data_IF_905247289436
#
_entry.id   IF_905247289436
#
_cell.length_a   1.000
_cell.length_b   1.000
_cell.length_c   1.000
_cell.angle_alpha   90.00
_cell.angle_beta   90.00
_cell.angle_gamma   90.00
#
_symmetry.space_group_name_H-M   'P 1'
#
loop_
_entity.id
_entity.type
_entity.pdbx_description
1 polymer ?
#
# COMPACT_ATOMS: atom_id res chain seq x y z
N UNK A 1 31.12 23.79 56.80
CA UNK A 1 30.91 22.44 56.12
C UNK A 1 30.67 23.58 54.49
N UNK A 2 31.88 23.60 53.73
CA UNK A 2 31.31 24.17 52.62
C UNK A 2 31.19 23.22 51.23
N UNK A 3 29.63 23.90 51.01
CA UNK A 3 29.43 22.76 50.02
C UNK A 3 29.10 23.66 48.09
N UNK A 4 30.06 23.29 47.81
CA UNK A 4 30.43 23.64 46.16
C UNK A 4 29.16 23.13 45.59
N UNK A 5 28.22 23.67 45.10
CA UNK A 5 27.46 23.56 43.39
C UNK A 5 28.27 24.09 41.95
N UNK A 6 29.12 22.34 41.87
CA UNK A 6 28.93 22.39 40.63
C UNK A 6 28.09 22.97 39.47
N UNK A 7 28.43 24.13 39.10
CA UNK A 7 27.34 24.88 38.00
C UNK A 7 27.67 24.63 36.85
N UNK A 8 26.89 23.38 35.92
CA UNK A 8 26.62 23.44 34.82
C UNK A 8 27.08 24.45 34.05
N UNK A 9 27.81 24.76 33.07
CA UNK A 9 28.20 25.67 32.05
C UNK A 9 27.23 25.42 30.95
N UNK A 10 26.36 26.30 30.88
CA UNK A 10 25.22 26.11 29.87
C UNK A 10 25.48 26.80 28.25
N UNK A 11 25.51 25.59 27.28
CA UNK A 11 25.66 25.54 26.55
C UNK A 11 24.74 26.82 25.17
N UNK A 12 25.52 27.81 25.54
CA UNK A 12 24.84 28.99 24.48
C UNK A 12 25.36 28.60 23.05
N UNK A 13 24.40 29.43 22.04
CA UNK A 13 24.79 28.42 20.13
C UNK A 13 25.27 29.87 20.11
N UNK A 14 25.77 30.61 20.46
CA UNK A 14 26.68 32.07 19.73
C UNK A 14 28.53 31.06 19.65
N UNK A 15 28.28 29.99 21.13
CA UNK A 15 30.21 29.86 21.33
C UNK A 15 30.32 28.23 20.78
N UNK A 16 29.01 28.02 19.49
CA UNK A 16 29.43 26.43 18.76
C UNK A 16 30.49 26.36 18.00
N UNK A 17 30.63 27.44 17.31
CA UNK A 17 31.89 27.53 16.28
C UNK A 17 33.16 27.66 17.61
N UNK A 18 33.42 28.30 18.15
CA UNK A 18 34.46 27.88 19.31
C UNK A 18 34.44 26.44 19.65
N UNK A 19 33.54 25.87 20.24
CA UNK A 19 33.36 24.44 21.03
C UNK A 19 34.04 23.32 19.58
N UNK A 20 33.58 23.73 18.63
CA UNK A 20 34.13 22.86 17.98
C UNK A 20 35.60 22.71 17.32
N UNK A 21 36.40 23.84 16.94
CA UNK A 21 37.67 24.44 17.22
C UNK A 21 38.29 23.87 18.57
N UNK A 22 37.87 23.79 19.46
CA UNK A 22 39.15 23.84 20.78
C UNK A 22 38.65 22.03 21.15
N UNK A 23 37.91 21.25 20.60
CA UNK A 23 37.36 20.03 20.53
C UNK A 23 37.45 18.98 19.72
N UNK A 24 38.66 19.17 18.28
CA UNK A 24 37.93 18.36 17.04
C UNK A 24 37.56 17.01 16.88
N UNK A 25 38.02 16.40 17.83
CA UNK A 25 38.00 14.71 18.36
C UNK A 25 36.68 14.45 18.39
N UNK A 26 35.84 15.85 19.77
CA UNK A 26 34.87 15.52 20.11
C UNK A 26 33.67 15.34 19.70
N UNK A 27 34.08 16.80 18.50
CA UNK A 27 33.24 16.91 17.65
C UNK A 27 33.08 15.91 16.31
N UNK A 28 34.60 15.68 15.82
CA UNK A 28 34.12 14.02 14.88
C UNK A 28 33.74 12.88 15.59
N UNK A 29 34.20 12.47 16.87
CA UNK A 29 33.26 11.77 17.05
C UNK A 29 31.49 11.34 17.39
N UNK A 30 31.42 12.85 17.86
CA UNK A 30 29.69 13.21 17.77
C UNK A 30 29.01 12.87 16.60
N UNK A 31 30.14 13.60 15.72
CA UNK A 31 29.44 13.78 13.80
C UNK A 31 29.30 12.24 13.88
N UNK A 32 30.64 11.67 13.94
CA UNK A 32 30.66 10.18 13.54
C UNK A 32 29.84 9.13 14.13
N UNK A 33 29.16 9.34 14.70
CA UNK A 33 28.25 8.68 15.97
C UNK A 33 26.81 8.97 15.57
N UNK A 34 26.45 10.12 15.34
CA UNK A 34 25.37 10.85 14.21
C UNK A 34 25.25 9.90 13.05
N UNK A 35 26.24 10.04 12.04
CA UNK A 35 25.94 9.27 11.25
C UNK A 35 26.12 8.25 10.60
N UNK A 36 26.78 7.17 11.47
CA UNK A 36 26.03 5.97 12.23
C UNK A 36 24.73 5.31 12.30
N UNK A 37 24.31 6.51 13.28
CA UNK A 37 22.98 6.60 13.51
C UNK A 37 21.65 6.65 12.84
N UNK A 38 21.86 7.64 11.63
CA UNK A 38 21.56 7.83 10.20
C UNK A 38 21.83 6.14 9.58
N UNK A 39 22.78 6.18 9.47
CA UNK A 39 23.40 4.87 8.59
C UNK A 39 22.44 3.72 9.26
N UNK A 40 21.96 2.97 10.03
CA UNK A 40 21.01 2.38 10.97
C UNK A 40 19.82 2.72 10.82
N UNK A 41 19.49 3.86 10.45
CA UNK A 41 17.88 4.06 10.54
C UNK A 41 18.01 3.79 9.43
N UNK A 42 18.53 4.56 8.06
CA UNK A 42 18.28 4.62 6.91
C UNK A 42 18.35 3.45 5.81
N UNK A 43 19.35 2.59 6.59
CA UNK A 43 19.98 1.39 5.86
C UNK A 43 18.97 0.48 5.27
N UNK A 44 19.08 -0.65 4.10
CA UNK A 44 18.33 -1.37 3.84
C UNK A 44 17.52 -2.57 5.04
N UNK A 45 18.53 -2.54 5.85
CA UNK A 45 18.09 -3.69 6.80
C UNK A 45 17.77 -3.00 8.33
N UNK A 46 17.02 -1.79 8.25
CA UNK A 46 16.84 -1.03 9.08
C UNK A 46 15.55 -1.46 9.63
N UNK A 47 14.85 -0.51 10.26
CA UNK A 47 13.41 -0.79 11.03
C UNK A 47 12.55 -0.37 9.79
N UNK A 48 12.75 0.45 9.17
CA UNK A 48 11.49 1.45 7.79
C UNK A 48 11.36 0.27 6.87
N UNK A 49 12.05 -0.20 6.34
CA UNK A 49 11.72 -1.51 5.60
C UNK A 49 10.39 -2.96 6.10
N UNK A 50 10.81 -3.31 7.24
CA UNK A 50 9.94 -4.12 8.06
C UNK A 50 8.58 -3.20 8.25
N UNK A 51 8.43 -2.16 8.16
CA UNK A 51 7.13 -1.55 8.59
C UNK A 51 6.48 -1.69 7.10
N UNK A 52 7.11 -1.24 5.81
CA UNK A 52 7.02 -1.05 4.79
C UNK A 52 6.42 -2.75 4.07
N UNK A 53 7.24 -3.54 4.67
CA UNK A 53 6.65 -4.77 3.98
C UNK A 53 5.39 -5.65 4.56
N UNK A 54 5.11 -4.95 6.12
CA UNK A 54 4.26 -5.16 6.53
C UNK A 54 2.93 -4.86 6.10
N UNK A 55 2.63 -3.71 5.80
CA UNK A 55 1.84 -2.50 5.15
C UNK A 55 1.45 -2.92 3.43
N UNK A 56 2.86 -3.70 3.24
CA UNK A 56 2.44 -4.41 1.68
C UNK A 56 1.68 -5.89 1.65
N UNK A 57 2.16 -6.11 2.89
CA UNK A 57 1.90 -7.73 2.86
C UNK A 57 0.18 -7.51 3.25
N UNK A 58 -0.07 -6.85 4.16
CA UNK A 58 -1.93 -6.51 4.53
C UNK A 58 -2.49 -6.13 2.98
N UNK A 59 -1.71 -5.12 2.31
CA UNK A 59 -2.54 -4.49 1.25
C UNK A 59 -2.54 -5.71 -0.12
N UNK A 60 -1.49 -6.66 -0.13
CA UNK A 60 -1.74 -8.00 -0.90
C UNK A 60 -2.63 -8.91 -0.52
N UNK A 61 -2.51 -9.41 0.63
CA UNK A 61 -3.69 -10.26 1.11
C UNK A 61 -5.29 -9.45 1.33
N UNK A 62 -5.42 -8.16 1.35
CA UNK A 62 -6.86 -7.78 0.89
C UNK A 62 -7.17 -8.00 -0.46
N UNK A 63 -6.10 -7.74 -1.79
CA UNK A 63 -6.38 -7.87 -2.94
C UNK A 63 -6.88 -9.42 -3.36
N UNK A 64 -6.16 -10.23 -2.71
CA UNK A 64 -6.34 -11.63 -2.53
C UNK A 64 -7.66 -12.15 -2.15
N UNK A 65 -8.71 -11.20 -1.08
CA UNK A 65 -9.86 -11.99 -0.23
C UNK A 65 -10.87 -11.13 -1.41
N UNK A 66 -10.44 -9.92 -2.11
CA UNK A 66 -11.36 -9.39 -2.97
C UNK A 66 -11.43 -10.18 -4.24
N UNK A 67 -10.48 -10.50 -4.91
CA UNK A 67 -10.25 -11.49 -6.33
C UNK A 67 -11.23 -12.54 -5.79
N UNK A 68 -10.85 -13.19 -4.65
CA UNK A 68 -11.37 -14.77 -4.17
C UNK A 68 -12.77 -14.08 -3.78
N UNK A 69 -13.60 -13.60 -3.45
CA UNK A 69 -15.29 -12.83 -3.46
C UNK A 69 -15.52 -12.68 -5.31
N UNK A 70 -14.73 -11.67 -5.61
CA UNK A 70 -15.06 -11.68 -7.06
C UNK A 70 -14.86 -12.93 -8.24
N UNK A 71 -14.26 -14.00 -7.80
CA UNK A 71 -14.21 -15.19 -8.24
C UNK A 71 -15.30 -16.37 -7.95
N UNK A 72 -15.26 -16.18 -6.57
CA UNK A 72 -16.82 -16.87 -6.31
C UNK A 72 -18.19 -16.31 -6.75
N UNK A 73 -18.43 -14.97 -7.08
CA UNK A 73 -19.53 -14.53 -7.19
C UNK A 73 -19.86 -14.55 -9.09
N UNK A 74 -18.49 -14.54 -9.47
CA UNK A 74 -19.12 -15.10 -10.99
C UNK A 74 -18.84 -16.07 -11.32
N UNK A 75 -18.14 -17.64 -10.43
CA UNK A 75 -18.69 -18.66 -10.36
C UNK A 75 -20.18 -19.04 -10.34
N UNK A 76 -20.45 -18.16 -8.78
CA UNK A 76 -21.84 -18.61 -9.08
C UNK A 76 -22.64 -18.08 -9.99
N UNK A 77 -22.50 -16.81 -10.64
CA UNK A 77 -23.42 -16.29 -11.59
C UNK A 77 -23.32 -17.39 -13.18
N UNK A 78 -22.11 -17.53 -13.28
CA UNK A 78 -22.06 -19.38 -14.15
C UNK A 78 -22.46 -20.01 -13.81
N UNK A 79 -23.12 -20.99 -13.27
CA UNK A 79 -23.28 -22.13 -12.36
C UNK A 79 -24.70 -21.94 -12.62
N UNK A 80 -25.75 -20.79 -11.87
CA UNK A 80 -27.41 -19.84 -12.33
C UNK A 80 -27.00 -20.01 -13.54
N UNK A 81 -26.39 -19.80 -14.46
CA UNK A 81 -26.44 -20.07 -16.27
C UNK A 81 -26.17 -21.12 -16.40
N UNK A 82 -25.45 -22.15 -16.30
CA UNK A 82 -25.42 -23.38 -16.51
C UNK A 82 -26.14 -24.02 -16.32
N UNK A 83 -26.94 -24.13 -15.42
CA UNK A 83 -27.65 -24.75 -14.49
C UNK A 83 -29.11 -25.31 -14.98
N UNK A 84 -29.59 -24.36 -15.61
CA UNK A 84 -31.07 -24.04 -16.18
C UNK A 84 -30.92 -23.49 -17.53
N UNK A 85 -30.86 -24.52 -18.48
CA UNK A 85 -31.34 -24.49 -20.19
C UNK A 85 -32.09 -22.92 -21.20
N UNK A 86 -33.62 -22.66 -20.09
CA UNK A 86 -34.12 -21.82 -20.07
C UNK A 86 -33.65 -20.62 -19.48
N UNK A 87 -32.57 -20.36 -18.06
CA UNK A 87 -32.34 -19.34 -18.11
C UNK A 87 -31.18 -19.14 -19.04
N UNK A 88 -29.87 -19.56 -19.50
CA UNK A 88 -29.41 -19.30 -20.90
C UNK A 88 -30.08 -18.50 -22.12
N UNK A 89 -31.29 -19.44 -22.23
CA UNK A 89 -32.13 -19.19 -23.70
C UNK A 89 -32.91 -17.78 -23.15
N UNK A 90 -33.06 -16.93 -21.79
CA UNK A 90 -33.66 -16.36 -21.49
C UNK A 90 -32.40 -14.50 -21.53
N UNK A 91 -31.60 -15.34 -21.26
CA UNK A 91 -30.18 -14.17 -21.75
C UNK A 91 -29.49 -13.78 -22.99
N UNK A 92 -30.02 -15.13 -23.36
CA UNK A 92 -29.23 -14.76 -25.24
C UNK A 92 -30.49 -14.01 -25.65
N UNK A 93 -31.59 -14.00 -25.57
CA UNK A 93 -32.75 -13.46 -26.57
C UNK A 93 -32.77 -11.58 -25.68
N UNK A 94 -32.57 -11.84 -24.39
CA UNK A 94 -33.02 -10.52 -23.78
C UNK A 94 -31.61 -9.42 -24.00
N UNK A 95 -30.76 -10.38 -23.89
CA UNK A 95 -29.15 -8.84 -23.73
C UNK A 95 -28.71 -9.71 -25.09
N UNK A 96 -28.93 -10.12 -25.71
CA UNK A 96 -28.07 -10.71 -26.91
C UNK A 96 -28.46 -10.77 -28.62
N UNK A 97 -30.18 -10.24 -27.84
CA UNK A 97 -30.90 -10.92 -28.94
C UNK A 97 -31.28 -12.03 -30.06
N UNK A 98 -30.64 -13.01 -29.55
CA UNK A 98 -29.85 -14.40 -30.16
C UNK A 98 -31.38 -14.99 -30.60
N UNK A 99 -31.33 -15.59 -31.84
CA UNK A 99 -32.29 -16.52 -32.40
C UNK A 99 -31.97 -17.61 -32.73
N UNK A 100 -32.92 -18.91 -32.42
CA UNK A 100 -32.39 -20.23 -32.95
C UNK A 100 -32.59 -20.08 -34.49
N UNK A 101 -32.03 -21.09 -35.17
CA UNK A 101 -32.16 -21.18 -36.74
C UNK A 101 -33.46 -21.55 -36.90
N UNK A 102 -34.16 -21.44 -36.91
CA UNK A 102 -35.65 -21.82 -37.09
C UNK A 102 -36.36 -20.48 -37.14
N UNK A 103 -35.84 -19.81 -36.07
CA UNK A 103 -36.91 -18.08 -35.85
C UNK A 103 -36.26 -16.87 -36.96
N UNK A 104 -37.48 -16.31 -37.12
CA UNK A 104 -37.65 -15.45 -38.41
C UNK A 104 -37.60 -13.64 -37.01
N UNK A 105 -36.98 -13.01 -37.42
CA UNK A 105 -36.99 -11.70 -36.68
C UNK A 105 -37.46 -10.61 -37.47
N UNK A 106 -38.68 -10.24 -37.04
CA UNK A 106 -39.32 -8.87 -37.97
C UNK A 106 -38.73 -7.68 -36.87
N UNK A 107 -38.13 -6.80 -38.24
CA UNK A 107 -37.39 -5.55 -37.31
C UNK A 107 -38.74 -4.58 -37.65
N UNK A 108 -39.48 -3.86 -37.16
CA UNK A 108 -40.37 -2.79 -37.53
C UNK A 108 -39.28 -1.32 -37.85
N UNK A 109 -39.82 -1.03 -39.04
CA UNK A 109 -39.00 0.48 -39.40
C UNK A 109 -39.53 1.30 -39.45
N UNK A 110 -39.49 2.81 -38.35
CA UNK A 110 -40.57 3.46 -38.17
C UNK A 110 -40.59 3.81 -39.57
N UNK A 111 -42.50 4.11 -39.90
CA UNK A 111 -43.17 4.38 -40.49
C UNK A 111 -42.47 6.28 -40.94
N UNK A 112 -42.08 6.97 -42.01
CA UNK A 112 -41.47 7.99 -42.25
C UNK A 112 -42.62 9.00 -42.37
#
# INVERSE_FOLDING_TARGET
>A
MKFYRKIRKQVRPENLLESVRENKVRTAVIAGTFLLVLYIIFNSNGLLPRVRLEMEREAMQEKIRLAEEEQRKLKDQSKALDGDPKAIEKVAREKYGMVRENEKVYKVAPKK
#
